data_IF_232966965741
#
_entry.id   IF_232966965741
#
_cell.length_a   1.000
_cell.length_b   1.000
_cell.length_c   1.000
_cell.angle_alpha   90.00
_cell.angle_beta   90.00
_cell.angle_gamma   90.00
#
_symmetry.space_group_name_H-M   'P 1'
#
loop_
_entity.id
_entity.type
_entity.pdbx_description
1 polymer ?
#
# COMPACT_ATOMS: atom_id res chain seq x y z
N UNK A 1 -3.23 22.64 -8.13
CA UNK A 1 -1.62 22.60 -7.34
C UNK A 1 -0.97 23.14 -6.91
N UNK A 2 -1.28 24.50 -7.41
CA UNK A 2 0.01 25.51 -6.68
C UNK A 2 -0.40 26.40 -5.57
N UNK A 3 -1.70 25.93 -5.10
CA UNK A 3 -1.96 26.26 -4.50
C UNK A 3 -1.94 25.58 -2.71
N UNK A 4 -2.22 24.80 -3.00
CA UNK A 4 -1.83 23.73 -1.90
C UNK A 4 -0.39 23.34 -1.37
N UNK A 5 0.55 23.39 -2.13
CA UNK A 5 1.83 23.67 -1.61
C UNK A 5 2.03 24.92 -0.42
N UNK A 6 1.32 26.05 -0.93
CA UNK A 6 1.53 26.90 0.23
C UNK A 6 0.95 27.15 1.42
N UNK A 7 0.34 26.09 1.32
CA UNK A 7 -0.49 26.19 3.14
C UNK A 7 0.35 24.97 4.26
N UNK A 8 1.22 24.31 3.32
CA UNK A 8 2.39 23.33 3.59
C UNK A 8 3.77 23.69 4.04
N UNK A 9 4.07 24.44 3.20
CA UNK A 9 5.21 25.28 3.57
C UNK A 9 5.87 25.49 4.49
N UNK A 10 6.88 25.33 5.11
CA UNK A 10 7.20 25.33 7.12
C UNK A 10 6.36 24.89 7.90
N UNK A 11 5.88 23.91 7.74
CA UNK A 11 5.00 22.80 8.62
C UNK A 11 5.55 21.53 8.45
N UNK A 12 4.46 20.63 9.55
CA UNK A 12 5.08 19.35 9.71
C UNK A 12 6.03 18.82 10.19
N UNK A 13 7.07 19.64 10.74
CA UNK A 13 7.92 19.05 11.24
C UNK A 13 8.08 19.11 12.91
N UNK A 14 6.60 18.77 13.37
CA UNK A 14 6.07 18.44 14.64
C UNK A 14 6.94 17.29 15.20
N UNK A 15 7.64 17.06 16.20
CA UNK A 15 8.21 16.02 16.86
C UNK A 15 6.84 15.04 17.44
N UNK A 16 7.14 13.63 17.59
CA UNK A 16 6.00 13.27 18.41
C UNK A 16 7.02 12.38 19.89
N UNK A 17 6.21 12.78 21.02
CA UNK A 17 6.83 12.14 22.04
C UNK A 17 7.03 10.45 22.34
N UNK A 18 8.55 10.27 22.42
CA UNK A 18 8.16 8.71 22.60
C UNK A 18 7.23 8.39 23.91
N UNK A 19 6.42 7.18 24.12
CA UNK A 19 5.90 7.25 25.37
C UNK A 19 6.18 5.63 26.06
N UNK A 20 6.66 5.10 25.16
CA UNK A 20 7.43 3.96 25.38
C UNK A 20 7.28 2.57 24.46
N UNK A 21 8.66 2.46 23.77
CA UNK A 21 8.49 1.66 22.93
C UNK A 21 7.51 2.03 21.61
N UNK A 22 7.34 3.52 21.39
CA UNK A 22 6.40 3.70 20.30
C UNK A 22 7.07 4.56 19.12
N UNK A 23 8.45 4.00 18.83
CA UNK A 23 9.17 4.85 17.84
C UNK A 23 8.48 4.19 16.68
N UNK A 24 8.26 3.12 16.66
CA UNK A 24 7.89 2.62 15.42
C UNK A 24 6.02 2.65 15.07
N UNK A 25 5.53 3.50 15.28
CA UNK A 25 4.10 3.95 15.61
C UNK A 25 4.68 5.85 15.36
N UNK A 26 5.43 6.34 15.93
CA UNK A 26 5.47 7.72 15.58
C UNK A 26 6.27 8.07 14.46
N UNK A 27 7.11 6.86 13.76
CA UNK A 27 7.84 7.37 12.43
C UNK A 27 6.74 7.11 11.76
N UNK A 28 5.80 6.01 11.30
CA UNK A 28 4.46 5.43 10.71
C UNK A 28 3.34 7.16 10.65
N UNK A 29 2.69 7.36 11.88
CA UNK A 29 2.08 8.48 11.97
C UNK A 29 2.70 9.96 10.94
N UNK A 30 4.43 9.95 11.02
CA UNK A 30 4.76 11.02 10.60
C UNK A 30 5.00 10.47 9.31
N UNK A 31 4.60 9.70 8.50
CA UNK A 31 4.57 9.52 6.90
C UNK A 31 3.32 9.50 7.02
N UNK A 32 2.24 8.69 7.30
CA UNK A 32 1.19 9.41 7.55
C UNK A 32 0.57 10.41 7.26
N UNK A 33 0.83 11.66 8.24
CA UNK A 33 0.79 12.83 8.13
C UNK A 33 1.31 13.33 6.93
N UNK A 34 2.18 13.31 5.93
CA UNK A 34 2.61 13.83 4.82
C UNK A 34 1.88 13.32 3.67
N UNK A 35 1.12 12.32 3.75
CA UNK A 35 0.08 12.14 2.82
C UNK A 35 -1.00 13.16 2.50
N UNK A 36 -0.71 14.17 1.69
CA UNK A 36 -1.78 15.42 1.49
C UNK A 36 -3.05 14.70 1.88
N UNK A 37 -3.41 14.25 0.13
CA UNK A 37 -4.36 13.68 -0.11
C UNK A 37 -5.53 13.15 0.72
N UNK A 38 -4.74 12.12 1.43
CA UNK A 38 -5.62 11.69 2.56
C UNK A 38 -6.52 12.54 4.13
N UNK A 39 -5.35 13.26 3.98
CA UNK A 39 -5.78 14.37 5.43
C UNK A 39 -6.62 15.63 4.77
N UNK A 40 -6.53 15.81 3.69
CA UNK A 40 -7.64 16.64 3.14
C UNK A 40 -9.12 15.88 2.85
N UNK A 41 -8.75 14.05 2.69
CA UNK A 41 -9.79 13.72 2.32
C UNK A 41 -11.10 13.70 3.72
N UNK A 42 -10.13 13.39 5.04
CA UNK A 42 -10.41 13.20 5.81
C UNK A 42 -11.00 14.37 6.96
N UNK A 43 -10.31 14.97 6.27
CA UNK A 43 -10.81 16.75 6.72
C UNK A 43 -12.11 17.29 5.88
N UNK A 44 -12.23 16.58 4.78
CA UNK A 44 -13.65 16.85 3.73
C UNK A 44 -14.70 15.82 4.45
N UNK A 45 -14.33 14.75 4.57
CA UNK A 45 -15.56 13.79 5.27
C UNK A 45 -15.54 14.22 7.12
N UNK A 46 -15.18 14.91 7.19
CA UNK A 46 -16.12 15.40 8.71
C UNK A 46 -16.67 16.99 8.32
N UNK A 47 -16.56 17.51 7.70
CA UNK A 47 -17.24 18.85 6.78
C UNK A 47 -18.62 18.40 6.74
N UNK A 48 -18.79 17.02 6.17
CA UNK A 48 -20.13 16.53 6.18
C UNK A 48 -21.23 15.89 6.97
N UNK A 49 -20.86 16.38 8.45
CA UNK A 49 -21.84 15.71 9.50
C UNK A 49 -22.09 14.35 9.94
N UNK A 50 -21.02 13.51 10.05
CA UNK A 50 -20.99 12.24 10.76
C UNK A 50 -21.28 12.14 12.15
N UNK A 51 -22.81 12.13 12.44
CA UNK A 51 -22.90 11.60 14.12
C UNK A 51 -22.82 10.43 14.47
N UNK A 52 -22.53 9.36 14.12
CA UNK A 52 -21.95 7.81 14.24
C UNK A 52 -21.23 7.56 15.57
N UNK A 53 -21.20 7.17 16.33
CA UNK A 53 -20.82 6.94 17.75
C UNK A 53 -19.82 5.51 17.40
N UNK A 54 -19.55 5.40 16.44
CA UNK A 54 -18.72 4.19 15.87
C UNK A 54 -17.04 4.16 16.46
N UNK A 55 -16.30 3.13 16.72
CA UNK A 55 -15.25 3.38 16.65
C UNK A 55 -14.20 4.02 15.64
N UNK A 56 -14.86 3.32 14.46
CA UNK A 56 -13.86 4.07 12.97
C UNK A 56 -14.17 5.15 13.02
N UNK A 57 -15.23 5.94 13.46
CA UNK A 57 -15.17 7.43 13.53
C UNK A 57 -14.10 8.32 14.66
N UNK A 58 -14.32 7.23 15.66
CA UNK A 58 -13.22 7.97 16.57
C UNK A 58 -12.21 7.79 16.25
N UNK A 59 -11.73 7.12 15.68
CA UNK A 59 -10.79 6.54 15.23
C UNK A 59 -9.99 7.94 13.86
N UNK A 60 -10.96 7.73 12.88
CA UNK A 60 -10.89 9.28 12.17
C UNK A 60 -10.91 10.29 12.85
N UNK A 61 -11.56 10.88 13.97
CA UNK A 61 -11.69 12.08 14.61
C UNK A 61 -10.42 12.35 15.54
N UNK A 62 -9.91 11.43 15.69
CA UNK A 62 -8.43 11.87 16.74
C UNK A 62 -7.40 11.76 15.93
N UNK A 63 -6.90 11.07 14.47
CA UNK A 63 -6.61 11.21 13.47
C UNK A 63 -5.86 12.47 13.26
N UNK A 64 -7.59 12.99 12.92
CA UNK A 64 -7.82 14.38 12.19
C UNK A 64 -7.38 15.37 13.26
N UNK A 65 -7.68 15.23 14.21
CA UNK A 65 -7.58 16.26 15.48
C UNK A 65 -5.75 16.16 15.66
N UNK A 66 -5.23 15.06 15.83
CA UNK A 66 -3.48 15.18 15.55
C UNK A 66 -2.71 15.73 14.66
N UNK A 67 -3.06 15.34 13.23
CA UNK A 67 -2.86 15.68 12.48
C UNK A 67 -2.46 17.59 12.58
N UNK A 68 -3.82 18.02 12.56
CA UNK A 68 -4.09 19.67 13.02
C UNK A 68 -3.29 20.29 14.03
N UNK A 69 -2.81 19.29 15.16
CA UNK A 69 -1.81 19.62 16.12
C UNK A 69 -0.56 19.67 15.48
N UNK A 70 -0.22 18.64 14.62
CA UNK A 70 1.03 18.37 13.99
C UNK A 70 1.49 19.25 12.79
N UNK A 71 0.17 19.86 12.20
CA UNK A 71 0.52 20.69 11.29
C UNK A 71 0.24 22.22 11.37
N UNK A 72 -0.38 22.44 12.38
CA UNK A 72 -0.83 23.69 13.26
C UNK A 72 0.85 24.55 13.24
N UNK A 73 1.89 24.08 14.14
CA UNK A 73 2.76 24.97 14.53
C UNK A 73 4.10 23.81 14.82
N UNK A 74 5.32 24.19 14.26
CA UNK A 74 6.41 23.36 14.66
C UNK A 74 6.92 22.98 16.35
N UNK A 75 6.60 21.83 16.83
CA UNK A 75 6.52 21.49 18.17
C UNK A 75 6.43 20.03 18.21
N UNK A 76 6.82 20.03 19.60
CA UNK A 76 6.73 18.39 20.20
C UNK A 76 5.60 18.57 20.89
N UNK A 77 4.71 16.94 20.29
CA UNK A 77 3.61 17.12 20.66
C UNK A 77 3.63 15.64 21.28
N UNK A 78 2.18 14.90 21.98
CA UNK A 78 2.30 13.72 23.18
C UNK A 78 1.10 13.28 22.15
N UNK A 79 1.42 12.21 21.52
CA UNK A 79 0.04 11.24 20.60
C UNK A 79 -0.91 10.43 21.92
N UNK A 80 -0.83 10.40 22.92
CA UNK A 80 -1.55 10.02 23.82
C UNK A 80 -3.13 9.35 23.10
N UNK A 81 -3.61 10.23 22.82
CA UNK A 81 -4.84 9.55 22.56
C UNK A 81 -5.29 9.25 21.82
N UNK A 82 -4.49 9.40 20.56
CA UNK A 82 -4.65 8.65 19.55
C UNK A 82 -3.87 7.17 19.35
N UNK A 83 -3.19 7.13 20.22
CA UNK A 83 -2.08 6.18 20.56
C UNK A 83 -3.19 4.68 21.31
N UNK A 84 -3.77 5.72 22.19
CA UNK A 84 -4.84 5.20 23.04
C UNK A 84 -6.03 4.51 22.06
N UNK A 85 -6.30 5.15 21.03
CA UNK A 85 -7.40 4.45 19.95
C UNK A 85 -6.81 3.66 19.66
N UNK A 86 -5.74 3.37 18.94
CA UNK A 86 -4.85 2.69 18.31
C UNK A 86 -4.95 1.23 18.81
N UNK A 87 -4.54 1.54 20.25
CA UNK A 87 -4.56 0.40 21.11
C UNK A 87 -5.87 -0.98 21.12
N UNK A 88 -7.19 0.64 20.93
CA UNK A 88 -8.51 -0.16 21.47
C UNK A 88 -8.87 -0.85 20.18
N UNK A 89 -8.51 -0.04 18.91
CA UNK A 89 -8.91 -0.37 17.38
C UNK A 89 -7.48 -2.11 17.47
N UNK A 90 -6.39 -2.36 18.16
CA UNK A 90 -5.85 -3.38 17.68
C UNK A 90 -6.62 -4.67 18.71
N UNK A 91 -7.47 -4.16 19.97
CA UNK A 91 -7.72 -5.49 20.88
C UNK A 91 -9.42 -6.10 20.14
N UNK A 92 -9.73 -5.25 19.58
CA UNK A 92 -11.24 -5.05 18.83
C UNK A 92 -10.73 -5.95 17.52
N UNK A 93 -9.99 -5.98 16.91
CA UNK A 93 -9.31 -6.53 15.60
C UNK A 93 -8.50 -7.76 16.59
N UNK A 94 -8.43 -8.11 17.79
CA UNK A 94 -7.73 -9.30 18.12
C UNK A 94 -6.72 -9.67 17.48
N UNK A 95 -5.87 -8.36 17.45
CA UNK A 95 -4.21 -7.93 16.77
C UNK A 95 -3.45 -7.42 18.36
N UNK A 96 -3.36 -8.09 19.24
CA UNK A 96 -2.52 -7.81 20.46
C UNK A 96 -1.33 -7.33 20.47
N UNK A 97 -0.77 -7.92 19.19
CA UNK A 97 0.63 -7.13 19.35
C UNK A 97 1.01 -5.27 19.19
N UNK A 98 -0.45 -5.02 19.08
CA UNK A 98 -0.14 -3.46 19.02
C UNK A 98 -1.66 -2.88 19.88
N UNK A 99 -1.51 -4.07 20.97
CA UNK A 99 -2.83 -3.88 22.15
C UNK A 99 -1.92 -2.77 23.41
N UNK A 100 -0.14 -3.19 23.22
CA UNK A 100 0.45 -2.46 24.60
C UNK A 100 1.02 -1.66 24.16
N UNK A 101 2.74 -1.59 24.72
CA UNK A 101 3.78 -0.70 24.25
C UNK A 101 4.93 -1.43 24.02
N UNK A 102 4.67 -2.74 23.26
CA UNK A 102 6.23 -3.61 23.33
C UNK A 102 6.71 -2.86 21.98
N UNK A 103 8.38 -3.44 21.96
CA UNK A 103 8.55 -2.98 20.25
C UNK A 103 8.06 -4.29 19.59
N UNK A 104 7.73 -3.98 18.11
CA UNK A 104 7.06 -4.20 16.95
C UNK A 104 7.55 -3.37 15.92
N UNK A 105 7.47 -3.96 14.39
CA UNK A 105 8.07 -4.44 13.04
C UNK A 105 7.36 -3.15 12.55
N UNK A 106 7.69 -1.90 12.19
CA UNK A 106 7.41 -0.75 11.57
C UNK A 106 6.53 -1.12 10.28
N UNK A 107 6.91 -2.23 9.61
CA UNK A 107 6.04 -2.47 8.29
C UNK A 107 4.74 -3.06 8.67
N UNK A 108 4.82 -3.79 9.81
CA UNK A 108 3.43 -4.73 10.28
C UNK A 108 2.74 -3.23 10.61
N UNK A 109 3.03 -2.53 11.51
CA UNK A 109 1.84 -1.49 11.65
C UNK A 109 1.64 -0.51 10.46
N UNK A 110 2.36 -0.37 9.53
CA UNK A 110 2.03 0.42 8.44
C UNK A 110 0.97 -0.89 7.69
N UNK A 111 1.06 -1.57 7.76
CA UNK A 111 -0.38 -2.68 7.22
C UNK A 111 -1.40 -2.66 7.74
N UNK A 112 -1.09 -2.57 9.47
CA UNK A 112 -2.09 -2.76 10.32
C UNK A 112 -2.78 -0.96 10.27
N UNK A 113 -1.97 0.07 10.59
CA UNK A 113 -2.62 1.87 10.27
C UNK A 113 -3.28 1.83 8.84
N UNK A 114 -2.80 1.06 7.86
CA UNK A 114 -3.90 1.33 6.50
C UNK A 114 -4.81 0.45 6.38
N UNK A 115 -5.02 -0.54 7.45
CA UNK A 115 -5.98 -1.43 7.20
C UNK A 115 -7.22 -0.75 7.93
N UNK A 116 -6.80 -0.01 9.23
CA UNK A 116 -7.82 0.41 10.11
C UNK A 116 -8.32 1.78 9.13
N UNK A 117 -7.56 2.89 8.27
CA UNK A 117 -7.72 4.00 7.40
C UNK A 117 -8.49 3.01 6.50
N UNK A 118 -8.86 1.89 6.13
CA UNK A 118 -9.00 1.71 4.66
C UNK A 118 -10.93 0.96 5.05
N UNK A 119 -10.77 0.51 6.22
CA UNK A 119 -12.12 0.01 6.91
C UNK A 119 -12.94 1.13 7.48
N UNK A 120 -11.64 2.64 8.13
CA UNK A 120 -12.82 3.57 8.67
C UNK A 120 -13.56 4.04 7.30
N UNK A 121 -12.73 4.43 6.45
CA UNK A 121 -13.31 4.85 5.38
C UNK A 121 -14.04 4.42 3.82
N UNK A 122 -14.22 3.16 3.25
CA UNK A 122 -14.50 2.02 2.55
C UNK A 122 -16.34 2.33 3.04
N UNK A 123 -16.97 2.87 4.11
CA UNK A 123 -18.77 3.12 4.22
C UNK A 123 -19.18 4.92 3.82
N UNK A 124 -17.98 5.30 3.26
CA UNK A 124 -18.11 7.30 3.15
C UNK A 124 -19.11 7.07 2.07
N UNK A 125 -19.96 8.17 1.95
CA UNK A 125 -20.86 8.53 1.01
C UNK A 125 -20.37 8.75 -0.47
N UNK A 126 -19.11 9.03 -0.73
CA UNK A 126 -18.49 9.29 -1.89
C UNK A 126 -17.87 8.56 -2.35
N UNK A 127 -17.46 7.28 -1.70
CA UNK A 127 -16.77 6.00 -1.93
C UNK A 127 -17.24 5.10 -3.37
N UNK A 128 -18.45 5.43 -3.79
CA UNK A 128 -18.84 4.80 -5.73
C UNK A 128 -18.02 5.73 -6.29
N UNK A 129 -18.34 7.80 -6.03
CA UNK A 129 -17.54 8.21 -6.79
C UNK A 129 -16.34 8.18 -6.74
N UNK A 130 -15.62 7.98 -6.00
CA UNK A 130 -13.65 8.06 -6.19
C UNK A 130 -13.61 6.31 -6.55
N UNK A 131 -14.46 5.79 -6.38
CA UNK A 131 -14.38 4.61 -7.24
C UNK A 131 -14.68 4.50 -9.09
N UNK A 132 -15.42 5.40 -9.46
CA UNK A 132 -16.34 5.61 -10.96
C UNK A 132 -14.77 6.32 -11.28
N UNK A 133 -14.70 7.52 -10.46
CA UNK A 133 -13.06 8.63 -10.87
C UNK A 133 -11.96 7.95 -11.43
N UNK A 134 -11.60 6.57 -10.56
CA UNK A 134 -10.61 5.49 -10.75
C UNK A 134 -10.85 5.10 -11.70
N UNK A 135 -12.01 4.52 -12.31
CA UNK A 135 -11.88 3.79 -13.68
C UNK A 135 -12.29 4.67 -14.57
N UNK A 136 -12.63 6.08 -14.44
CA UNK A 136 -12.62 6.91 -15.71
C UNK A 136 -10.85 7.13 -15.74
N UNK A 137 -9.86 7.39 -15.09
CA UNK A 137 -8.95 7.89 -15.36
C UNK A 137 -7.94 6.31 -15.82
N UNK A 138 -8.51 4.89 -15.43
CA UNK A 138 -7.92 4.14 -16.14
C UNK A 138 -8.34 4.24 -17.64
N UNK A 139 -9.35 4.35 -17.87
CA UNK A 139 -9.77 4.26 -19.68
C UNK A 139 -8.97 5.45 -20.17
N UNK A 140 -9.29 6.81 -19.35
CA UNK A 140 -7.90 7.77 -20.10
C UNK A 140 -6.77 7.35 -20.15
N UNK A 141 -6.07 6.52 -19.66
CA UNK A 141 -4.66 5.63 -19.72
C UNK A 141 -5.16 4.62 -21.15
N UNK A 142 -6.10 4.47 -21.40
CA UNK A 142 -6.04 3.37 -22.60
C UNK A 142 -6.32 2.00 -22.12
N UNK A 143 -6.66 1.87 -20.73
CA UNK A 143 -7.54 0.30 -20.22
C UNK A 143 -8.63 0.37 -20.46
N UNK A 144 -9.03 -0.72 -21.08
CA UNK A 144 -11.17 -0.63 -21.24
C UNK A 144 -11.71 -0.87 -20.89
N UNK A 145 -12.53 -0.30 -20.43
CA UNK A 145 -13.54 -0.64 -19.33
C UNK A 145 -14.45 -2.09 -19.28
N UNK A 146 -14.16 -2.75 -20.58
CA UNK A 146 -13.88 -4.22 -20.90
C UNK A 146 -13.12 -5.21 -20.12
N UNK A 147 -12.24 -4.69 -19.91
CA UNK A 147 -10.83 -5.57 -19.29
C UNK A 147 -11.09 -6.78 -18.49
N UNK A 148 -10.27 -7.41 -18.54
CA UNK A 148 -10.17 -8.40 -17.15
C UNK A 148 -10.07 -7.95 -16.10
N UNK A 149 -9.00 -7.07 -16.07
CA UNK A 149 -8.46 -5.93 -14.89
C UNK A 149 -9.74 -5.05 -14.52
N UNK A 150 -10.77 -4.64 -14.89
CA UNK A 150 -11.38 -3.60 -14.54
C UNK A 150 -12.67 -4.94 -14.48
N UNK A 151 -12.54 -5.89 -14.35
CA UNK A 151 -13.83 -7.10 -14.20
C UNK A 151 -13.38 -7.32 -12.87
N UNK A 152 -11.78 -8.15 -12.25
CA UNK A 152 -11.22 -8.04 -11.25
C UNK A 152 -11.51 -7.24 -10.38
N UNK A 153 -11.48 -5.60 -10.87
CA UNK A 153 -11.49 -4.66 -9.83
C UNK A 153 -13.16 -4.69 -9.47
N UNK A 154 -14.08 -4.86 -9.88
CA UNK A 154 -15.30 -4.39 -9.62
C UNK A 154 -15.55 -5.54 -8.92
N UNK A 155 -15.09 -6.60 -9.06
CA UNK A 155 -14.96 -7.68 -7.92
C UNK A 155 -14.95 -7.77 -6.94
N UNK A 156 -13.31 -7.26 -6.70
CA UNK A 156 -12.43 -7.37 -4.94
C UNK A 156 -13.23 -6.28 -4.94
N UNK A 157 -13.31 -4.83 -5.76
CA UNK A 157 -13.82 -3.41 -4.42
C UNK A 157 -15.59 -3.71 -4.57
N UNK A 158 -16.03 -4.96 -4.66
CA UNK A 158 -17.52 -4.17 -5.08
C UNK A 158 -18.34 -3.31 -3.51
N UNK A 159 -17.95 -3.70 -2.24
CA UNK A 159 -18.32 -2.63 -1.20
C UNK A 159 -17.30 -2.64 -0.44
N UNK A 160 -16.50 -2.63 -0.86
CA UNK A 160 -15.09 -2.72 -0.10
C UNK A 160 -13.91 -1.86 -0.60
N UNK A 161 -14.41 -0.71 -0.70
CA UNK A 161 -13.50 0.08 -1.58
C UNK A 161 -13.57 1.20 -0.69
N UNK A 162 -11.89 1.75 -0.74
CA UNK A 162 -11.77 3.50 0.25
C UNK A 162 -10.94 4.13 -0.87
N UNK A 163 -10.46 5.50 -0.47
CA UNK A 163 -9.33 6.27 -0.37
C UNK A 163 -8.06 5.69 -0.51
N UNK A 164 -8.20 5.05 0.26
CA UNK A 164 -6.72 3.99 1.03
C UNK A 164 -6.39 3.59 -0.82
N UNK A 165 -7.28 2.37 -1.78
CA UNK A 165 -7.07 1.99 -2.44
C UNK A 165 -6.41 2.40 -3.62
N UNK A 166 -6.93 3.92 -3.42
CA UNK A 166 -6.33 5.24 -4.92
C UNK A 166 -5.21 5.15 -4.47
N UNK A 167 -4.62 5.46 -2.94
CA UNK A 167 -3.33 6.35 -2.82
C UNK A 167 -2.13 4.88 -2.91
N UNK A 168 -2.61 3.73 -2.33
CA UNK A 168 -1.47 2.63 -2.11
C UNK A 168 -1.55 1.67 -2.55
N UNK A 169 -2.92 1.45 -3.18
CA UNK A 169 -3.64 0.17 -3.94
C UNK A 169 -2.19 -0.05 -5.17
N UNK A 170 -1.41 -1.19 -4.82
CA UNK A 170 -0.71 -1.49 -5.87
C UNK A 170 -1.20 -2.86 -6.72
N UNK A 171 -1.59 -2.22 -7.81
CA UNK A 171 -2.39 -3.86 -8.75
C UNK A 171 -1.70 -4.61 -9.84
N UNK A 172 -0.75 -5.61 -9.28
CA UNK A 172 -0.33 -6.55 -10.14
C UNK A 172 -0.81 -7.63 -10.80
N UNK A 173 0.09 -7.92 -12.03
CA UNK A 173 -0.29 -9.10 -12.92
C UNK A 173 0.53 -10.19 -13.06
N UNK A 174 0.12 -11.48 -12.88
CA UNK A 174 1.09 -12.46 -12.95
C UNK A 174 0.23 -12.96 -14.28
N UNK A 175 1.27 -13.13 -15.54
CA UNK A 175 0.70 -14.35 -16.29
C UNK A 175 1.66 -15.33 -16.25
N UNK A 176 1.17 -16.47 -16.56
CA UNK A 176 1.81 -17.90 -17.21
C UNK A 176 1.40 -18.33 -18.38
N UNK A 177 3.29 -18.39 -19.74
CA UNK A 177 2.93 -17.96 -20.57
C UNK A 177 3.19 -19.37 -20.63
N UNK A 178 2.86 -20.44 -22.10
CA UNK A 178 3.74 -21.40 -22.75
C UNK A 178 5.07 -20.84 -23.37
N UNK A 179 6.12 -21.89 -22.74
CA UNK A 179 7.40 -21.34 -23.44
C UNK A 179 7.58 -21.24 -25.17
N UNK A 180 7.03 -22.60 -25.67
CA UNK A 180 6.78 -22.99 -27.03
C UNK A 180 6.03 -22.08 -27.85
N UNK A 181 4.96 -22.57 -27.41
CA UNK A 181 4.14 -20.90 -28.17
C UNK A 181 3.47 -19.56 -27.71
N UNK A 182 4.44 -19.44 -26.68
CA UNK A 182 4.18 -17.77 -26.14
C UNK A 182 2.54 -17.24 -25.84
N UNK A 183 2.17 -18.52 -25.75
CA UNK A 183 0.55 -18.72 -25.68
C UNK A 183 0.14 -17.95 -23.82
N UNK A 184 -0.75 -16.97 -23.47
CA UNK A 184 -1.24 -16.95 -21.93
C UNK A 184 -1.68 -18.09 -21.60
N UNK A 185 -1.50 -18.33 -20.81
CA UNK A 185 -1.93 -19.87 -20.34
C UNK A 185 -3.05 -19.74 -19.01
N UNK A 186 -2.77 -18.44 -18.33
CA UNK A 186 -3.63 -18.42 -17.26
C UNK A 186 -2.80 -16.38 -16.84
N UNK A 187 -3.73 -15.55 -16.57
CA UNK A 187 -4.04 -14.67 -16.18
C UNK A 187 -3.86 -14.64 -14.59
N UNK A 188 -3.53 -13.61 -13.94
CA UNK A 188 -4.50 -13.63 -12.45
C UNK A 188 -3.90 -12.22 -11.94
N UNK A 189 -4.64 -11.51 -11.35
CA UNK A 189 -4.13 -10.24 -10.67
C UNK A 189 -4.51 -9.99 -9.16
N UNK A 190 -3.12 -9.26 -8.62
CA UNK A 190 -3.44 -9.32 -7.68
C UNK A 190 -3.34 -7.88 -6.78
N UNK A 191 -3.58 -7.71 -5.82
CA UNK A 191 -3.58 -6.24 -4.72
C UNK A 191 -3.10 -6.16 -3.86
N UNK A 192 -2.19 -5.21 -3.38
CA UNK A 192 -1.37 -5.27 -1.94
C UNK A 192 -0.99 -3.36 -1.63
N UNK A 193 -0.89 -3.04 -0.74
CA UNK A 193 -0.85 -1.96 -0.45
C UNK A 193 1.01 -1.56 -0.23
N UNK A 194 1.49 -2.60 -0.26
CA UNK A 194 3.31 -2.24 0.14
C UNK A 194 3.94 -3.45 -0.45
N UNK A 195 4.78 -3.57 -1.59
CA UNK A 195 5.60 -4.07 -2.14
C UNK A 195 7.13 -4.79 -1.43
N UNK A 196 6.95 -6.02 -1.12
CA UNK A 196 8.11 -6.56 -0.34
C UNK A 196 9.39 -7.27 -1.79
N UNK A 197 10.53 -6.67 -1.20
CA UNK A 197 11.21 -6.40 -2.04
C UNK A 197 12.77 -7.50 -1.35
N UNK A 198 13.01 -8.27 -2.20
CA UNK A 198 14.71 -9.01 -1.44
C UNK A 198 15.81 -8.14 -1.35
N UNK A 199 16.74 -8.50 -0.54
CA UNK A 199 17.70 -7.78 -0.52
C UNK A 199 19.10 -8.71 -1.50
N UNK A 200 18.91 -8.50 -3.03
CA UNK A 200 19.34 -9.18 -3.97
C UNK A 200 20.86 -8.54 -4.32
N UNK A 201 21.12 -7.24 -4.13
CA UNK A 201 21.55 -6.20 -4.84
C UNK A 201 22.30 -5.03 -3.77
N UNK A 202 23.35 -4.62 -3.79
CA UNK A 202 23.11 -2.91 -3.79
C UNK A 202 22.39 -1.73 -3.63
N UNK A 203 21.56 -1.88 -4.79
CA UNK A 203 21.18 -0.85 -6.01
C UNK A 203 18.90 -1.46 -5.53
N UNK A 204 18.66 -0.21 -5.42
CA UNK A 204 17.05 -0.85 -5.08
C UNK A 204 16.60 -1.24 -6.48
N UNK A 205 17.05 -0.18 -7.78
CA UNK A 205 16.71 -0.29 -8.96
C UNK A 205 16.82 -2.02 -9.67
N UNK A 206 18.03 -2.37 -9.09
CA UNK A 206 18.28 -4.02 -9.42
C UNK A 206 17.61 -4.47 -8.81
N UNK A 207 16.83 -4.54 -7.30
CA UNK A 207 16.48 -5.13 -6.27
C UNK A 207 14.97 -5.43 -6.60
N UNK A 208 14.32 -4.47 -7.62
CA UNK A 208 13.36 -4.25 -8.56
C UNK A 208 13.70 -5.26 -9.87
N UNK A 209 14.75 -4.95 -10.29
CA UNK A 209 14.42 -6.05 -11.90
C UNK A 209 14.58 -7.02 -11.49
N UNK A 210 15.17 -7.54 -10.56
CA UNK A 210 15.59 -9.06 -10.21
C UNK A 210 14.28 -9.90 -9.37
N UNK A 211 13.23 -8.83 -8.45
CA UNK A 211 11.95 -9.08 -8.46
C UNK A 211 11.13 -9.36 -9.14
N UNK A 212 11.25 -8.20 -10.61
CA UNK A 212 10.39 -8.60 -12.07
C UNK A 212 10.87 -9.60 -12.89
N UNK A 213 11.94 -10.17 -12.66
CA UNK A 213 12.29 -10.41 -13.64
C UNK A 213 11.33 -12.16 -14.18
N UNK A 214 12.10 -12.31 -15.27
CA UNK A 214 10.84 -13.34 -15.60
C UNK A 214 11.58 -14.92 -14.97
N UNK A 215 10.45 -15.79 -14.05
CA UNK A 215 10.98 -17.03 -13.63
C UNK A 215 10.74 -17.89 -15.14
N UNK A 216 11.55 -18.64 -15.17
CA UNK A 216 11.49 -19.91 -16.08
C UNK A 216 11.00 -21.71 -15.21
N UNK A 217 9.98 -21.83 -15.89
CA UNK A 217 9.48 -23.23 -14.94
C UNK A 217 9.15 -23.87 -15.77
N UNK A 218 10.48 -25.48 -15.54
CA UNK A 218 10.30 -26.28 -16.67
C UNK A 218 11.33 -27.75 -15.90
N UNK A 219 11.27 -29.03 -16.84
CA UNK A 219 11.65 -29.69 -15.93
C UNK A 219 12.72 -29.74 -15.10
N UNK A 220 13.98 -29.30 -16.00
CA UNK A 220 15.19 -29.35 -15.68
C UNK A 220 15.27 -28.45 -13.62
N UNK A 221 14.34 -27.84 -14.01
CA UNK A 221 14.06 -26.76 -12.53
C UNK A 221 12.90 -27.71 -11.18
N UNK A 222 12.75 -28.87 -11.81
CA UNK A 222 11.50 -29.46 -11.12
C UNK A 222 10.28 -28.59 -10.70
N UNK A 223 9.71 -27.83 -11.44
CA UNK A 223 8.67 -26.52 -10.98
C UNK A 223 7.69 -26.41 -12.32
N UNK A 224 7.75 -27.87 -12.90
CA UNK A 224 6.85 -27.31 -14.39
C UNK A 224 5.54 -27.12 -14.01
N UNK A 225 5.02 -26.13 -14.94
CA UNK A 225 3.06 -26.00 -14.67
C UNK A 225 2.21 -26.86 -14.85
N UNK A 226 1.02 -27.39 -14.27
CA UNK A 226 0.17 -28.15 -14.52
C UNK A 226 -0.97 -27.58 -14.95
N UNK A 227 -0.81 -27.45 -16.37
CA UNK A 227 -2.66 -27.25 -17.36
C UNK A 227 -3.39 -27.89 -16.93
N UNK A 228 -4.48 -27.57 -16.43
CA UNK A 228 -5.60 -28.57 -15.86
C UNK A 228 -6.56 -28.42 -17.08
N UNK A 229 -6.84 -27.70 -18.26
CA UNK A 229 -7.01 -27.77 -18.91
C UNK A 229 -6.57 -28.53 -20.28
N UNK A 230 -5.25 -29.05 -20.81
CA UNK A 230 -4.62 -29.66 -21.26
C UNK A 230 -4.17 -31.09 -20.59
N UNK A 231 -4.98 -31.06 -19.14
CA UNK A 231 -4.35 -32.52 -18.23
C UNK A 231 -2.87 -32.77 -17.77
N UNK A 232 -2.15 -31.96 -17.99
CA UNK A 232 -0.52 -32.10 -19.05
C UNK A 232 0.36 -30.97 -17.74
N UNK A 233 1.61 -31.79 -17.80
CA UNK A 233 2.75 -30.65 -17.17
C UNK A 233 3.41 -30.14 -18.37
N UNK A 234 3.84 -28.91 -18.13
CA UNK A 234 4.30 -27.65 -19.47
C UNK A 234 5.47 -26.81 -18.73
N UNK A 235 6.51 -26.61 -19.90
CA UNK A 235 7.26 -25.59 -19.22
C UNK A 235 6.64 -24.10 -19.98
N UNK A 236 6.69 -23.44 -19.09
CA UNK A 236 5.76 -21.94 -18.94
C UNK A 236 7.25 -20.62 -18.37
N UNK A 237 6.96 -19.77 -18.80
CA UNK A 237 7.51 -18.03 -18.06
C UNK A 237 6.33 -17.76 -17.24
N UNK A 238 6.61 -17.48 -16.17
CA UNK A 238 6.02 -16.81 -15.07
C UNK A 238 6.26 -15.47 -15.41
N UNK A 239 5.56 -14.54 -15.42
CA UNK A 239 5.85 -12.97 -15.74
C UNK A 239 5.20 -12.39 -14.42
N UNK A 240 5.68 -11.81 -13.97
CA UNK A 240 5.06 -11.15 -12.95
C UNK A 240 5.05 -9.19 -12.95
N UNK A 241 4.51 -8.47 -13.05
CA UNK A 241 4.25 -6.95 -13.46
C UNK A 241 3.43 -6.13 -12.49
N UNK A 242 3.55 -4.86 -12.57
CA UNK A 242 3.06 -4.28 -11.68
C UNK A 242 1.90 -3.73 -12.89
N UNK A 243 0.76 -3.94 -13.02
CA UNK A 243 -0.09 -3.19 -13.69
C UNK A 243 -0.60 -2.12 -13.62
N UNK A 244 -1.04 -1.78 -12.62
CA UNK A 244 -1.03 -0.17 -12.08
C UNK A 244 -0.64 0.46 -11.12
N UNK A 245 0.34 1.49 -10.94
CA UNK A 245 1.00 1.94 -9.80
C UNK A 245 0.64 2.39 -8.89
N UNK A 246 0.19 2.73 -7.43
CA UNK A 246 -0.36 3.39 -6.82
C UNK A 246 0.19 5.35 -6.96
N UNK A 247 -0.50 5.98 -6.33
CA UNK A 247 0.20 7.29 -5.81
C UNK A 247 1.02 7.31 -5.15
N UNK A 248 1.03 6.72 -3.59
CA UNK A 248 2.23 6.71 -2.91
C UNK A 248 2.73 4.99 -3.05
N UNK A 249 3.48 4.90 -3.64
CA UNK A 249 4.22 3.77 -3.34
C UNK A 249 5.71 2.78 -2.09
N UNK A 250 4.79 1.99 -1.69
CA UNK A 250 5.73 1.74 -0.70
C UNK A 250 6.43 0.19 -1.16
N UNK A 251 7.95 0.31 -0.46
CA UNK A 251 8.64 -0.75 -0.60
C UNK A 251 8.92 -1.16 0.75
N UNK A 252 9.16 -2.22 0.94
CA UNK A 252 9.35 -2.92 2.30
C UNK A 252 10.72 -3.80 1.68
N UNK A 253 12.08 -3.65 2.50
CA UNK A 253 13.41 -4.05 1.99
C UNK A 253 13.48 -5.53 2.99
N UNK A 254 13.28 -6.57 2.51
CA UNK A 254 13.38 -7.92 3.44
C UNK A 254 14.39 -7.63 4.06
N UNK A 255 14.68 -7.05 5.33
CA UNK A 255 16.05 -7.46 5.69
C UNK A 255 16.23 -8.54 6.72
N UNK A 256 15.46 -8.71 7.16
CA UNK A 256 15.43 -10.50 8.18
C UNK A 256 15.55 -11.89 7.34
N UNK A 257 16.06 -12.38 7.79
CA UNK A 257 16.50 -13.72 7.10
C UNK A 257 15.59 -14.92 8.32
N UNK A 258 15.46 -15.83 7.56
CA UNK A 258 14.60 -17.06 8.89
C UNK A 258 15.63 -17.60 10.09
N UNK A 259 16.68 -17.05 9.66
CA UNK A 259 17.44 -17.02 11.38
C UNK A 259 17.46 -15.79 12.06
N UNK A 260 16.09 -15.01 12.24
CA UNK A 260 16.54 -13.77 12.55
C UNK A 260 17.47 -13.44 12.59
N UNK A 261 18.30 -13.24 11.33
CA UNK A 261 19.97 -11.87 11.47
C UNK A 261 19.30 -10.93 10.71
N UNK A 262 19.58 -9.78 10.69
CA UNK A 262 19.60 -8.38 9.78
C UNK A 262 20.77 -8.25 9.02
N UNK A 263 19.56 -8.59 7.60
CA UNK A 263 20.90 -7.94 6.13
C UNK A 263 21.40 -6.17 6.68
N UNK A 264 22.60 -5.83 6.94
CA UNK A 264 23.07 -4.56 7.11
C UNK A 264 23.07 -4.28 5.97
N UNK A 265 23.13 -4.43 4.51
CA UNK A 265 23.15 -4.18 3.65
C UNK A 265 22.79 -2.59 3.19
N UNK A 266 23.45 -2.01 2.68
CA UNK A 266 23.04 -0.24 2.60
C UNK A 266 22.58 -0.51 1.12
N UNK A 267 21.41 0.10 1.09
CA UNK A 267 20.91 0.12 -0.50
C UNK A 267 20.50 1.79 -0.83
N UNK A 268 21.35 1.76 -2.18
CA UNK A 268 21.10 2.58 -2.74
C UNK A 268 19.96 3.18 -4.16
N UNK A 269 19.21 4.74 -3.56
CA UNK A 269 18.81 4.40 -4.71
C UNK A 269 18.17 5.88 -4.82
N UNK A 270 18.33 6.93 -6.02
CA UNK A 270 17.85 8.35 -5.84
C UNK A 270 16.73 8.47 -5.74
N UNK A 271 16.93 9.24 -4.52
CA UNK A 271 15.59 10.16 -4.04
C UNK A 271 14.53 10.97 -4.94
N UNK A 272 15.42 11.57 -5.83
CA UNK A 272 14.72 12.54 -6.94
C UNK A 272 14.15 11.24 -8.16
N UNK A 273 14.48 10.24 -8.02
CA UNK A 273 13.67 9.46 -9.32
C UNK A 273 13.91 8.11 -9.15
N UNK A 274 12.71 7.47 -9.20
CA UNK A 274 12.88 6.03 -9.39
C UNK A 274 11.97 5.73 -10.11
N UNK A 275 12.38 4.93 -11.36
CA UNK A 275 11.73 4.71 -12.60
C UNK A 275 10.91 3.77 -12.44
N UNK A 276 9.52 3.10 -12.20
CA UNK A 276 8.88 2.25 -12.13
C UNK A 276 8.25 1.64 -13.84
N UNK A 277 8.52 2.68 -14.78
CA UNK A 277 8.01 2.13 -16.11
C UNK A 277 8.47 0.92 -16.66
N UNK A 278 9.42 0.34 -16.36
CA UNK A 278 10.07 -1.18 -17.05
C UNK A 278 9.57 -1.63 -16.52
N UNK A 279 8.36 -1.65 -15.32
CA UNK A 279 7.62 -3.18 -14.53
C UNK A 279 6.24 -2.97 -14.39
N UNK A 280 6.16 -1.28 -15.17
CA UNK A 280 4.91 -1.47 -15.43
C UNK A 280 4.21 -2.26 -16.66
N UNK A 281 3.06 -2.25 -16.63
CA UNK A 281 2.25 -2.93 -18.04
C UNK A 281 1.66 -1.63 -19.08
N UNK A 282 1.16 -0.58 -18.49
CA UNK A 282 0.51 0.42 -19.03
C UNK A 282 1.16 1.28 -19.49
N UNK A 283 2.74 1.87 -19.21
CA UNK A 283 3.29 2.85 -19.56
C UNK A 283 4.34 2.45 -20.92
N UNK A 284 4.22 1.23 -20.90
CA UNK A 284 4.72 0.29 -22.26
C UNK A 284 4.24 1.09 -23.37
#
# INVERSE_FOLDING_TARGET
MNDIMGEYTNKGLTGLTNLGNTCYINSSLQIMSHVYELNEYITHFFSKEHQKNDTNIIFLKEWNDLHKLMWSKNCIISPNRFIGVIQKMAKQKQNDIFAGFHQNDSTEFVYFIISIFHDALKGASDVDTLFQCQLNDFEHQGISSKSDFVRYLKTYHKNNYSIMDTLFGIYCKMDIVDSSSSKVLSSKYENFYMLDIALTSTSLDECLKIHFANELMNKENDNQYYDDKEKCYKDVIKKYSIYYPPRYFIVQLKRWNHNLRKNQRIIHYDINSIDLNPFCVIFK
#
